data_IF_232429534692
#
_entry.id   IF_232429534692
#
_cell.length_a   1.000
_cell.length_b   1.000
_cell.length_c   1.000
_cell.angle_alpha   90.00
_cell.angle_beta   90.00
_cell.angle_gamma   90.00
#
_symmetry.space_group_name_H-M   'P 1'
#
loop_
_entity.id
_entity.type
_entity.pdbx_description
1 polymer ?
#
# COMPACT_ATOMS: atom_id res chain seq x y z
N UNK A 1 14.37 -14.23 -3.19
CA UNK A 1 13.18 -14.06 -4.08
C UNK A 1 13.61 -13.62 -5.46
N UNK A 2 14.14 -14.49 -6.29
CA UNK A 2 14.75 -13.37 -7.51
C UNK A 2 13.39 -12.29 -8.26
N UNK A 3 13.58 -11.34 -8.05
CA UNK A 3 12.35 -9.99 -8.95
C UNK A 3 12.38 -10.48 -9.91
N UNK A 4 11.14 -10.89 -10.85
CA UNK A 4 10.46 -11.42 -12.16
C UNK A 4 10.90 -10.14 -12.96
N UNK A 5 11.59 -9.11 -12.49
CA UNK A 5 11.40 -7.55 -13.47
C UNK A 5 12.76 -7.82 -14.38
N UNK A 6 13.38 -8.56 -14.03
CA UNK A 6 14.48 -8.67 -14.85
C UNK A 6 14.49 -9.64 -15.91
N UNK A 7 12.98 -10.06 -16.68
CA UNK A 7 13.14 -11.32 -17.96
C UNK A 7 13.62 -10.32 -19.17
N UNK A 8 13.55 -9.15 -19.70
CA UNK A 8 14.23 -8.62 -20.83
C UNK A 8 15.56 -8.86 -20.69
N UNK A 9 16.45 -9.49 -19.83
CA UNK A 9 17.67 -9.40 -19.80
C UNK A 9 17.95 -11.05 -19.35
N UNK A 10 17.03 -11.83 -19.93
CA UNK A 10 17.40 -13.17 -19.71
C UNK A 10 18.20 -13.45 -21.28
N UNK A 11 19.77 -13.89 -21.06
CA UNK A 11 20.20 -14.81 -22.50
C UNK A 11 18.98 -15.61 -23.51
N UNK A 12 19.00 -15.23 -24.72
CA UNK A 12 17.94 -16.47 -25.38
C UNK A 12 18.71 -17.67 -25.25
N UNK A 13 20.01 -17.86 -24.73
CA UNK A 13 20.02 -19.26 -24.92
C UNK A 13 20.04 -20.02 -23.35
N UNK A 14 19.27 -19.23 -22.77
CA UNK A 14 18.78 -19.81 -21.08
C UNK A 14 17.04 -19.58 -21.75
N UNK A 15 16.10 -19.35 -22.74
CA UNK A 15 15.16 -19.17 -22.87
C UNK A 15 14.55 -20.55 -23.44
N UNK A 16 14.10 -21.05 -22.04
CA UNK A 16 13.64 -22.42 -22.67
C UNK A 16 12.14 -22.38 -22.85
N UNK A 17 10.97 -22.75 -23.82
CA UNK A 17 9.50 -22.64 -24.15
C UNK A 17 8.79 -22.40 -22.99
N UNK A 18 9.22 -23.51 -21.74
CA UNK A 18 8.24 -23.18 -20.33
C UNK A 18 9.00 -22.43 -19.82
N UNK A 19 9.86 -21.96 -19.85
CA UNK A 19 10.38 -20.45 -19.44
C UNK A 19 9.80 -19.42 -19.83
N UNK A 20 9.76 -19.26 -21.15
CA UNK A 20 9.37 -18.50 -22.26
C UNK A 20 7.87 -17.96 -21.75
N UNK A 21 6.93 -19.17 -21.67
CA UNK A 21 5.54 -19.81 -20.96
C UNK A 21 4.94 -19.36 -20.02
N UNK A 22 5.99 -19.03 -19.02
CA UNK A 22 5.90 -18.08 -17.57
C UNK A 22 5.97 -16.92 -17.61
N UNK A 23 7.13 -16.42 -17.80
CA UNK A 23 7.47 -14.97 -18.22
C UNK A 23 6.26 -14.86 -19.23
N UNK A 24 5.64 -14.87 -20.41
CA UNK A 24 4.18 -14.87 -20.88
C UNK A 24 3.18 -14.78 -20.92
N UNK A 25 2.67 -15.75 -19.76
CA UNK A 25 1.88 -15.75 -18.60
C UNK A 25 2.03 -15.03 -17.28
N UNK A 26 2.24 -13.60 -18.05
CA UNK A 26 2.10 -12.44 -16.45
C UNK A 26 0.64 -12.59 -16.12
N UNK A 27 0.81 -12.45 -14.54
CA UNK A 27 -0.27 -13.08 -13.59
C UNK A 27 -0.76 -10.83 -13.89
N UNK A 28 -2.03 -11.08 -15.22
CA UNK A 28 -2.78 -10.19 -15.27
C UNK A 28 -2.93 -9.84 -13.38
N UNK A 29 -2.77 -8.86 -12.48
CA UNK A 29 -3.43 -8.42 -11.68
C UNK A 29 -4.82 -7.67 -12.39
N UNK A 30 -5.73 -8.60 -11.94
CA UNK A 30 -6.86 -7.73 -12.13
C UNK A 30 -7.36 -6.56 -11.55
N UNK A 31 -7.10 -5.41 -11.84
CA UNK A 31 -7.27 -4.18 -11.25
C UNK A 31 -8.87 -4.07 -10.71
N UNK A 32 -8.95 -4.34 -9.47
CA UNK A 32 -9.90 -4.35 -8.43
C UNK A 32 -11.00 -3.65 -9.50
N UNK A 33 -12.42 -3.84 -9.19
CA UNK A 33 -13.29 -3.37 -10.19
C UNK A 33 -14.36 -2.44 -8.87
N UNK A 34 -13.73 -1.41 -8.74
CA UNK A 34 -15.04 -0.46 -7.57
C UNK A 34 -15.90 0.34 -8.42
N UNK A 35 -17.11 0.56 -8.35
CA UNK A 35 -18.43 1.58 -8.43
C UNK A 35 -18.07 2.46 -7.21
N UNK A 36 -16.81 3.76 -7.46
CA UNK A 36 -16.63 4.57 -6.64
C UNK A 36 -17.89 5.96 -7.05
N UNK A 37 -18.40 5.89 -6.09
CA UNK A 37 -19.63 7.25 -6.08
C UNK A 37 -18.94 8.55 -5.54
N UNK A 38 -18.58 9.71 -5.69
CA UNK A 38 -18.37 10.57 -5.61
C UNK A 38 -18.42 11.13 -4.30
N UNK A 39 -18.07 11.22 -3.34
CA UNK A 39 -18.23 10.89 -1.32
C UNK A 39 -17.67 12.49 -0.93
N UNK A 40 -18.28 13.20 -0.04
CA UNK A 40 -18.32 14.47 0.82
C UNK A 40 -17.62 13.95 1.87
N UNK A 41 -16.65 15.22 1.78
CA UNK A 41 -15.98 15.03 3.05
C UNK A 41 -16.63 15.27 4.50
N UNK A 42 -16.49 14.03 5.77
CA UNK A 42 -16.97 14.04 6.50
C UNK A 42 -16.60 14.71 7.59
N UNK A 43 -14.98 14.60 7.68
CA UNK A 43 -14.45 15.14 8.79
C UNK A 43 -13.03 14.59 9.35
N UNK A 44 -12.27 15.28 9.58
CA UNK A 44 -10.35 14.60 10.12
C UNK A 44 -10.74 14.14 11.33
N UNK A 45 -10.30 12.83 11.21
CA UNK A 45 -10.60 11.43 12.18
C UNK A 45 -9.20 11.04 13.07
N UNK A 46 -9.49 11.17 14.28
CA UNK A 46 -8.10 11.39 15.49
C UNK A 46 -8.50 9.87 16.23
N UNK A 47 -7.02 9.36 16.51
CA UNK A 47 -7.29 8.26 16.75
C UNK A 47 -7.51 8.41 18.34
N UNK A 48 -7.86 9.26 19.22
CA UNK A 48 -8.43 9.69 20.76
C UNK A 48 -9.97 9.62 20.36
N UNK A 49 -10.71 9.57 18.97
CA UNK A 49 -12.26 9.86 19.10
C UNK A 49 -12.53 7.89 18.53
N UNK A 50 -11.28 7.62 17.92
CA UNK A 50 -12.16 6.21 16.97
C UNK A 50 -11.49 4.92 18.09
N UNK A 51 -10.37 5.14 19.07
CA UNK A 51 -10.12 4.19 19.90
C UNK A 51 -10.53 3.30 20.56
N UNK A 52 -11.81 4.26 20.99
CA UNK A 52 -13.31 3.18 21.82
C UNK A 52 -13.70 2.55 20.48
N UNK A 53 -13.77 2.64 19.64
CA UNK A 53 -14.88 1.67 18.25
C UNK A 53 -13.81 0.32 18.51
N UNK A 54 -13.24 0.28 18.66
CA UNK A 54 -12.23 -1.20 18.04
C UNK A 54 -11.55 -1.84 19.50
N UNK A 55 -12.01 -1.93 21.00
CA UNK A 55 -11.36 -2.40 22.47
C UNK A 55 -10.52 -3.29 22.15
N UNK A 56 -11.69 -4.69 21.25
CA UNK A 56 -11.19 -5.44 21.58
C UNK A 56 -11.72 -6.53 19.97
N UNK A 57 -11.50 -5.42 19.19
CA UNK A 57 -11.96 -5.95 17.68
C UNK A 57 -12.73 -5.25 17.03
N UNK A 58 -13.03 -5.53 16.07
CA UNK A 58 -14.64 -4.73 14.97
C UNK A 58 -15.88 -5.19 15.92
N UNK A 59 -16.57 -4.37 16.56
CA UNK A 59 -18.03 -4.83 16.90
C UNK A 59 -19.38 -4.75 16.19
N UNK A 60 -19.98 -5.80 16.57
CA UNK A 60 -21.06 -5.78 15.29
C UNK A 60 -21.25 -6.80 14.24
N UNK A 61 -22.18 -6.67 13.71
CA UNK A 61 -22.39 -7.57 12.34
C UNK A 61 -21.74 -6.42 11.25
N UNK A 62 -21.23 -6.80 10.99
CA UNK A 62 -20.39 -6.29 8.98
C UNK A 62 -21.12 -6.50 7.87
N UNK A 63 -20.37 -5.51 6.97
CA UNK A 63 -21.01 -5.36 5.34
C UNK A 63 -19.41 -5.92 4.63
N UNK A 64 -19.39 -6.84 4.37
CA UNK A 64 -18.19 -7.50 3.66
C UNK A 64 -18.29 -6.34 2.26
N UNK A 65 -19.41 -5.71 1.31
CA UNK A 65 -19.31 -5.52 0.32
C UNK A 65 -19.09 -3.62 0.59
N UNK A 66 -19.74 -2.70 1.24
CA UNK A 66 -19.11 -1.61 1.84
C UNK A 66 -17.89 -1.81 2.46
N UNK A 67 -17.83 -2.83 2.82
CA UNK A 67 -15.81 -2.44 3.40
C UNK A 67 -15.03 -2.68 2.31
N UNK A 68 -15.51 -3.68 1.23
CA UNK A 68 -14.88 -3.69 -0.18
C UNK A 68 -14.50 -2.11 -0.83
N UNK A 69 -16.14 -1.50 -0.83
CA UNK A 69 -16.14 -0.34 -1.23
C UNK A 69 -15.25 0.66 -0.38
N UNK A 70 -15.58 0.74 0.74
CA UNK A 70 -14.65 1.83 1.79
C UNK A 70 -13.00 1.54 0.80
N UNK A 71 -12.65 0.10 1.17
CA UNK A 71 -11.11 -0.47 0.43
C UNK A 71 -10.44 0.31 -0.74
N UNK A 72 -12.16 0.71 -1.72
CA UNK A 72 -11.39 1.28 -3.12
C UNK A 72 -11.92 2.64 -2.79
N UNK A 73 -13.01 3.27 -2.58
CA UNK A 73 -13.40 5.41 -1.65
C UNK A 73 -11.69 5.34 -1.17
N UNK A 74 -11.32 4.62 -0.19
CA UNK A 74 -9.92 4.99 0.36
C UNK A 74 -8.60 5.20 -0.63
N UNK A 75 -9.09 5.05 -1.59
CA UNK A 75 -7.67 4.05 -2.71
C UNK A 75 -6.47 3.31 -2.47
N UNK A 76 -6.93 2.56 -0.91
CA UNK A 76 -5.73 2.13 -0.67
C UNK A 76 -5.51 0.83 -1.89
N UNK A 77 -6.53 0.60 -2.70
CA UNK A 77 -6.06 -0.63 -3.77
C UNK A 77 -4.75 -0.51 -4.95
N UNK A 78 -4.97 1.00 -4.74
CA UNK A 78 -3.78 1.40 -5.71
C UNK A 78 -2.47 1.12 -5.17
N UNK A 79 -2.39 1.49 -3.85
CA UNK A 79 -1.01 0.57 -2.95
C UNK A 79 -0.77 -0.77 -2.66
N UNK A 80 -2.27 -0.87 -2.29
CA UNK A 80 -2.24 -2.25 -1.18
C UNK A 80 -2.89 -3.51 -2.40
N UNK A 81 -2.43 -4.65 -1.86
CA UNK A 81 -3.13 -5.65 -2.78
C UNK A 81 -3.81 -6.12 -1.19
N UNK A 82 -4.85 -7.30 -0.98
CA UNK A 82 -5.71 -8.03 -0.68
C UNK A 82 -6.48 -8.97 -1.21
N UNK A 83 -6.39 -10.59 -0.91
CA UNK A 83 -7.21 -11.60 -1.67
C UNK A 83 -6.72 -11.66 -2.63
N UNK A 84 -5.36 -11.33 -3.63
CA UNK A 84 -4.49 -11.15 -4.86
C UNK A 84 -5.15 -9.57 -5.76
N UNK A 85 -5.91 -8.90 -5.22
CA UNK A 85 -6.45 -8.36 -6.10
C UNK A 85 -5.69 -6.74 -5.40
N UNK A 86 -5.30 -5.41 -6.56
CA UNK A 86 -4.63 -4.30 -5.94
C UNK A 86 -2.93 -4.53 -6.45
N UNK A 87 -2.92 -2.69 -6.00
CA UNK A 87 -1.35 -2.94 -6.26
C UNK A 87 -0.37 -3.38 -5.30
N UNK A 88 1.08 -3.09 -5.73
CA UNK A 88 2.11 -3.92 -4.82
C UNK A 88 3.42 -2.88 -4.28
N UNK A 89 2.69 -1.50 -4.26
CA UNK A 89 4.17 -0.85 -4.28
C UNK A 89 4.00 -0.83 -2.21
N UNK A 90 2.58 -0.73 -1.54
CA UNK A 90 2.75 -1.12 -0.54
C UNK A 90 2.95 -2.12 -0.09
N UNK A 91 2.35 -2.97 1.09
CA UNK A 91 2.40 -4.33 1.57
C UNK A 91 1.00 -5.15 1.21
N UNK A 92 1.28 -6.25 1.21
CA UNK A 92 0.22 -7.02 1.19
C UNK A 92 -0.77 -7.17 2.42
N UNK A 93 -1.87 -6.76 2.07
CA UNK A 93 -3.09 -6.85 3.55
C UNK A 93 -3.69 -8.07 3.35
N UNK A 94 -3.66 -8.95 3.14
CA UNK A 94 -4.31 -10.43 2.69
C UNK A 94 -4.01 -10.54 3.85
N UNK A 95 -2.97 -10.83 4.90
CA UNK A 95 -2.59 -11.68 6.32
C UNK A 95 -2.88 -10.52 7.42
N UNK A 96 -2.91 -9.32 6.82
CA UNK A 96 -2.91 -8.32 8.35
C UNK A 96 -3.64 -8.36 9.44
N UNK A 97 -4.89 -8.89 9.20
CA UNK A 97 -5.84 -9.22 10.71
C UNK A 97 -5.18 -10.28 11.19
N UNK A 98 -4.36 -11.61 11.03
CA UNK A 98 -3.60 -12.08 11.66
C UNK A 98 -2.21 -12.07 12.26
N UNK A 99 -1.59 -10.77 11.90
CA UNK A 99 -0.54 -10.24 12.49
C UNK A 99 -0.47 -8.76 13.36
N UNK A 100 -1.74 -8.15 13.21
CA UNK A 100 -1.96 -6.59 13.94
C UNK A 100 -3.56 -6.47 14.49
N UNK A 101 -3.50 -5.84 15.59
CA UNK A 101 -5.32 -6.18 16.08
C UNK A 101 -5.65 -4.53 15.43
N UNK A 102 -7.22 -4.70 15.75
CA UNK A 102 -7.62 -3.65 15.59
C UNK A 102 -7.35 -2.05 15.48
N UNK A 103 -7.27 -2.15 16.92
CA UNK A 103 -6.60 -0.38 17.15
C UNK A 103 -5.20 -0.44 16.67
N UNK A 104 -4.11 -1.08 16.22
CA UNK A 104 -3.04 -1.18 15.69
C UNK A 104 -3.15 -0.97 14.00
N UNK A 105 -4.24 -1.53 13.45
CA UNK A 105 -4.45 -1.04 12.02
C UNK A 105 -5.07 0.51 11.73
N UNK A 106 -6.40 0.15 12.70
CA UNK A 106 -6.73 1.82 12.59
C UNK A 106 -5.87 2.65 12.52
N UNK A 107 -4.92 2.88 13.83
CA UNK A 107 -3.50 3.87 13.87
C UNK A 107 -2.72 4.04 12.46
N UNK A 108 -2.62 3.18 12.15
CA UNK A 108 -1.87 3.15 10.99
C UNK A 108 -2.64 3.64 9.54
N UNK A 109 -3.88 3.80 9.81
CA UNK A 109 -4.53 4.26 8.71
C UNK A 109 -4.58 5.76 9.27
N UNK A 110 -5.21 6.20 10.37
CA UNK A 110 -4.96 7.68 10.43
C UNK A 110 -3.66 8.33 10.86
N UNK A 111 -2.95 7.18 11.55
CA UNK A 111 -0.92 8.26 11.40
C UNK A 111 -0.33 7.75 11.01
N UNK A 112 -0.06 7.15 9.62
CA UNK A 112 0.61 6.34 8.80
C UNK A 112 2.23 6.63 9.06
N UNK A 113 2.55 8.10 9.82
CA UNK A 113 4.02 8.66 9.77
C UNK A 113 4.50 8.00 11.24
N UNK A 114 3.58 7.43 12.17
CA UNK A 114 3.71 6.96 13.47
C UNK A 114 4.85 5.81 13.54
N UNK A 115 4.55 4.86 12.75
CA UNK A 115 5.35 3.31 12.44
C UNK A 115 5.62 2.98 11.09
N UNK A 116 6.65 2.95 10.91
CA UNK A 116 7.21 3.19 8.82
C UNK A 116 8.21 1.52 9.07
N UNK A 117 7.64 0.51 8.52
CA UNK A 117 8.07 -0.50 8.19
C UNK A 117 9.38 -0.10 7.31
N UNK A 118 10.98 -0.64 7.58
CA UNK A 118 12.07 -0.48 7.17
C UNK A 118 11.76 -0.40 5.79
N UNK A 119 10.89 -1.69 4.94
CA UNK A 119 10.94 -2.15 4.04
C UNK A 119 10.14 -0.91 3.22
N UNK A 120 9.18 -0.24 3.71
CA UNK A 120 8.43 1.12 3.14
C UNK A 120 8.72 2.13 3.32
N UNK A 121 9.64 2.15 3.82
CA UNK A 121 10.36 3.65 4.49
C UNK A 121 10.91 4.62 3.41
N UNK A 122 10.76 5.78 3.05
CA UNK A 122 11.32 6.15 2.16
C UNK A 122 12.53 7.54 2.62
N UNK A 123 13.67 7.68 1.79
CA UNK A 123 14.53 8.58 2.39
C UNK A 123 14.86 9.71 1.44
N UNK A 124 15.11 10.94 2.16
CA UNK A 124 15.36 12.32 2.04
C UNK A 124 17.06 12.40 1.04
N UNK A 125 16.90 12.77 -0.33
CA UNK A 125 18.32 12.73 -0.66
C UNK A 125 18.43 14.57 -0.72
N UNK A 126 19.82 14.57 -0.27
CA UNK A 126 20.24 16.16 -0.65
C UNK A 126 21.20 16.25 -1.74
N UNK A 127 20.82 16.83 -2.38
CA UNK A 127 21.66 17.15 -3.65
C UNK A 127 22.19 18.26 -3.67
N UNK A 128 23.99 18.33 -4.32
CA UNK A 128 25.04 19.28 -4.20
C UNK A 128 24.43 20.31 -5.19
N UNK A 129 23.26 20.51 -5.79
CA UNK A 129 22.74 21.95 -6.14
C UNK A 129 21.80 22.49 -4.73
N UNK A 130 21.89 21.99 -4.01
CA UNK A 130 20.82 22.33 -2.71
C UNK A 130 19.46 21.92 -3.02
N UNK A 131 19.12 21.49 -3.78
CA UNK A 131 17.62 20.79 -3.76
C UNK A 131 17.56 19.29 -3.08
N UNK A 132 16.48 19.11 -2.33
CA UNK A 132 15.57 17.73 -1.95
C UNK A 132 15.15 17.01 -2.69
N UNK A 133 15.20 15.38 -2.76
CA UNK A 133 14.08 14.64 -2.95
C UNK A 133 13.70 13.75 -1.56
N UNK A 134 12.32 13.45 -1.79
CA UNK A 134 12.08 12.32 -0.96
C UNK A 134 11.40 11.23 -1.59
N UNK A 135 11.57 9.78 -1.52
CA UNK A 135 11.00 8.87 -1.87
C UNK A 135 12.01 7.39 -1.58
N UNK A 136 11.32 6.56 -2.58
CA UNK A 136 11.47 5.34 -1.83
C UNK A 136 12.89 4.89 -2.85
N UNK A 137 14.01 4.14 -2.84
CA UNK A 137 14.71 3.50 -3.26
C UNK A 137 14.31 2.22 -3.94
N UNK A 138 14.07 2.30 -5.19
CA UNK A 138 13.71 0.90 -6.29
C UNK A 138 14.47 0.13 -6.79
N UNK A 139 15.72 0.67 -7.18
CA UNK A 139 17.21 -0.02 -7.25
C UNK A 139 18.06 1.30 -6.78
N UNK A 140 19.14 0.36 -7.24
CA UNK A 140 20.68 1.02 -7.57
C UNK A 140 21.75 0.24 -8.95
N UNK A 141 21.98 1.06 -9.77
CA UNK A 141 22.68 0.17 -10.44
C UNK A 141 23.37 1.62 -11.23
N UNK A 142 24.39 1.04 -11.92
CA UNK A 142 25.61 1.88 -12.35
C UNK A 142 26.30 3.80 -11.54
N UNK A 143 25.90 3.53 -10.13
CA UNK A 143 25.98 4.61 -9.05
C UNK A 143 25.34 5.73 -9.25
N UNK A 144 23.96 5.06 -9.47
CA UNK A 144 22.72 5.68 -9.96
C UNK A 144 21.52 5.04 -9.09
N UNK A 145 20.99 6.13 -8.26
CA UNK A 145 19.98 5.47 -7.29
C UNK A 145 18.65 5.55 -8.20
N UNK A 146 17.75 4.82 -8.28
CA UNK A 146 16.37 4.91 -9.30
C UNK A 146 15.34 5.46 -8.10
N UNK A 147 15.04 5.89 -7.53
CA UNK A 147 14.19 6.85 -6.53
C UNK A 147 12.32 7.08 -7.05
N UNK A 148 11.49 6.46 -6.54
CA UNK A 148 10.42 6.47 -7.02
C UNK A 148 9.69 7.36 -6.33
N UNK A 149 8.87 8.55 -6.14
CA UNK A 149 8.74 9.98 -5.45
C UNK A 149 7.08 10.10 -5.20
N UNK A 150 6.73 9.15 -6.35
CA UNK A 150 4.96 9.45 -6.18
C UNK A 150 4.31 7.84 -6.48
N UNK A 151 4.03 6.83 -5.31
CA UNK A 151 3.74 5.88 -5.00
C UNK A 151 2.03 5.59 -6.02
N UNK A 152 2.22 6.80 -6.12
CA UNK A 152 0.83 6.68 -7.48
C UNK A 152 0.93 6.32 -8.95
N UNK A 153 1.90 6.35 -8.66
CA UNK A 153 3.01 6.39 -10.46
C UNK A 153 4.09 5.51 -10.28
N UNK A 154 3.56 3.82 -9.80
CA UNK A 154 4.82 2.84 -9.27
C UNK A 154 5.72 2.68 -10.35
N UNK A 155 5.60 3.14 -11.65
CA UNK A 155 6.86 2.81 -12.52
C UNK A 155 7.67 4.13 -13.01
N UNK A 156 6.89 5.47 -12.71
CA UNK A 156 7.79 6.35 -12.74
C UNK A 156 8.78 6.76 -11.56
N UNK A 157 10.17 6.85 -11.61
CA UNK A 157 11.52 6.73 -11.65
C UNK A 157 12.27 8.02 -11.43
N UNK A 158 13.03 8.95 -11.15
CA UNK A 158 13.80 9.84 -10.74
C UNK A 158 15.36 8.93 -10.45
N UNK A 159 16.29 9.39 -11.35
CA UNK A 159 17.36 8.67 -11.56
C UNK A 159 18.73 9.66 -10.58
N UNK A 160 18.69 9.52 -9.86
CA UNK A 160 19.83 10.27 -8.54
C UNK A 160 21.20 9.67 -8.97
N UNK A 161 22.00 10.48 -9.25
CA UNK A 161 23.47 9.92 -9.51
C UNK A 161 24.47 10.01 -7.80
N UNK A 162 24.82 9.27 -7.62
CA UNK A 162 25.45 8.98 -6.70
C UNK A 162 26.67 10.29 -6.25
N UNK A 163 27.40 10.79 -7.13
CA UNK A 163 28.47 12.12 -7.61
C UNK A 163 27.71 13.47 -7.27
N UNK A 164 26.46 13.34 -7.47
CA UNK A 164 25.21 14.60 -7.28
C UNK A 164 24.53 14.44 -6.07
N UNK A 165 25.18 13.80 -4.73
CA UNK A 165 24.83 13.32 -3.38
C UNK A 165 25.43 14.15 -2.55
N UNK A 166 24.86 14.68 -1.35
CA UNK A 166 25.15 15.28 -0.11
C UNK A 166 25.02 14.52 0.90
N UNK A 167 23.81 13.97 0.79
CA UNK A 167 23.71 13.04 2.01
C UNK A 167 22.12 12.14 1.18
N UNK A 168 22.39 10.88 2.35
CA UNK A 168 20.84 10.33 2.17
C UNK A 168 20.79 10.03 3.56
N UNK A 169 18.91 10.40 3.89
CA UNK A 169 18.70 9.99 5.51
C UNK A 169 17.27 9.25 5.54
N UNK A 170 17.11 8.42 6.29
CA UNK A 170 15.71 8.38 6.79
C UNK A 170 15.08 9.27 6.83
N UNK A 171 13.62 8.98 6.17
CA UNK A 171 12.28 9.65 6.33
C UNK A 171 11.36 9.55 6.87
N UNK A 172 11.23 10.79 7.62
CA UNK A 172 10.09 10.34 9.03
C UNK A 172 8.32 10.10 8.06
N UNK A 173 8.31 11.01 6.42
CA UNK A 173 7.23 10.66 6.08
C UNK A 173 6.88 9.53 5.45
N UNK A 174 5.69 9.22 6.11
CA UNK A 174 5.02 8.11 5.54
C UNK A 174 4.59 8.37 3.80
N UNK A 175 5.35 7.23 3.05
CA UNK A 175 4.60 7.34 1.48
C UNK A 175 3.19 6.76 1.61
N UNK A 176 2.07 6.29 2.70
CA UNK A 176 0.74 6.58 3.13
C UNK A 176 0.40 7.71 2.97
N UNK A 177 -0.60 8.21 2.41
CA UNK A 177 -0.72 9.76 2.58
C UNK A 177 -1.81 9.66 3.65
N UNK A 178 -2.12 10.69 4.88
CA UNK A 178 -3.18 11.05 5.89
C UNK A 178 -4.72 11.14 5.12
N UNK A 179 -5.41 10.57 6.33
CA UNK A 179 -6.92 11.49 5.74
C UNK A 179 -7.43 10.89 4.43
N UNK A 180 -7.13 9.34 4.35
CA UNK A 180 -7.76 8.37 3.41
C UNK A 180 -9.34 8.14 3.76
N UNK A 181 -9.41 8.19 4.79
CA UNK A 181 -10.53 7.65 5.35
C UNK A 181 -12.23 8.69 6.00
N UNK A 182 -11.78 10.26 5.26
CA UNK A 182 -11.99 11.42 5.89
C UNK A 182 -13.66 11.42 5.18
N UNK A 183 -13.79 10.59 4.50
CA UNK A 183 -14.98 10.39 3.53
C UNK A 183 -15.95 9.43 3.95
N UNK A 184 -15.50 9.10 4.93
CA UNK A 184 -15.86 7.73 5.17
C UNK A 184 -16.20 8.27 7.05
N UNK A 185 -18.02 7.30 7.13
CA UNK A 185 -18.54 7.20 8.47
C UNK A 185 -18.34 6.40 9.59
N UNK A 186 -18.74 6.59 10.69
CA UNK A 186 -18.16 5.02 11.49
C UNK A 186 -18.60 4.18 11.27
N UNK A 187 -19.42 3.76 10.33
CA UNK A 187 -19.99 2.21 10.19
C UNK A 187 -19.18 1.88 8.82
N UNK A 188 -18.87 3.05 7.98
CA UNK A 188 -17.99 2.46 6.73
C UNK A 188 -16.59 2.06 7.38
N UNK A 189 -16.03 3.02 8.00
CA UNK A 189 -14.97 2.54 8.67
C UNK A 189 -14.87 1.58 9.31
N UNK A 190 -15.73 0.70 10.32
CA UNK A 190 -16.07 -0.29 10.37
C UNK A 190 -16.09 -1.81 9.82
N UNK A 191 -16.72 -1.24 8.73
CA UNK A 191 -16.83 -1.99 7.64
C UNK A 191 -15.06 -2.29 6.57
N UNK A 192 -14.23 -1.04 6.39
CA UNK A 192 -13.48 -1.19 5.92
C UNK A 192 -12.60 -1.77 6.88
N UNK A 193 -12.10 -1.76 8.54
CA UNK A 193 -11.27 -2.45 9.04
C UNK A 193 -12.29 -3.95 9.24
N UNK A 194 -13.02 -4.60 9.06
CA UNK A 194 -13.77 -5.63 9.44
C UNK A 194 -12.90 -6.41 8.14
N UNK A 195 -12.84 -5.84 6.68
CA UNK A 195 -12.94 -6.68 5.78
C UNK A 195 -10.84 -6.37 5.21
N UNK A 196 -10.10 -5.53 5.91
CA UNK A 196 -9.15 -5.65 6.35
C UNK A 196 -8.88 -6.80 6.88
N UNK A 197 -8.94 -6.84 8.23
CA UNK A 197 -8.72 -7.92 9.11
C UNK A 197 -9.30 -9.48 8.60
N UNK A 198 -10.58 -9.60 7.57
CA UNK A 198 -10.77 -10.61 7.25
C UNK A 198 -9.96 -11.09 5.81
N UNK A 199 -8.82 -10.31 5.48
CA UNK A 199 -8.02 -10.35 4.41
C UNK A 199 -8.75 -10.56 3.07
N UNK A 200 -9.68 -9.66 2.87
CA UNK A 200 -10.92 -9.74 1.50
C UNK A 200 -11.84 -10.83 1.83
N UNK A 201 -11.58 -12.05 2.46
CA UNK A 201 -12.48 -13.08 2.31
C UNK A 201 -13.96 -12.87 2.58
N UNK A 202 -15.14 -12.89 1.70
CA UNK A 202 -16.57 -12.83 2.25
C UNK A 202 -16.97 -13.80 3.21
N UNK A 203 -16.76 -14.85 3.52
CA UNK A 203 -16.85 -16.53 4.33
C UNK A 203 -16.06 -16.18 5.57
N UNK A 204 -15.55 -14.91 5.85
CA UNK A 204 -14.82 -14.78 7.43
C UNK A 204 -15.99 -14.38 8.06
N UNK A 205 -16.11 -15.00 9.37
CA UNK A 205 -16.78 -14.79 10.27
C UNK A 205 -17.29 -13.44 11.33
N UNK A 206 -16.54 -12.61 10.64
CA UNK A 206 -17.48 -10.68 10.43
C UNK A 206 -18.56 -10.70 10.12
N UNK A 207 -18.80 -11.14 8.93
CA UNK A 207 -20.05 -11.47 8.12
C UNK A 207 -20.93 -12.31 8.11
N UNK A 208 -20.44 -13.29 9.15
CA UNK A 208 -21.99 -14.35 8.93
C UNK A 208 -22.87 -13.53 10.18
N UNK A 209 -24.16 -13.94 9.29
CA UNK A 209 -25.30 -13.42 9.74
C UNK A 209 -25.93 -14.47 10.57
#
# INVERSE_FOLDING_TARGET
>A
QMCIRDSANVPDQLMTPSLKKIIDTKPQSKAPQFTLEPRTFVKNWTMKEMALWVPSGVPGERDFQNGRQMFGAGSCYACHRIGGEGGAVGPDLTSVGGKFGAYDLLESIVDPGKEISDQYGSSIFSLSDGSQLNGRIMNMRNNEYWVNTDMMQPSTVTKVKAENLTSIEPSSISMMPPGLINTMDKEDILDLMAYLIAGGKPDHQLFAK
#
